data_IF_991907786772
#
_entry.id   IF_991907786772
#
_cell.length_a   1.000
_cell.length_b   1.000
_cell.length_c   1.000
_cell.angle_alpha   90.00
_cell.angle_beta   90.00
_cell.angle_gamma   90.00
#
_symmetry.space_group_name_H-M   'P 1'
#
loop_
_entity.id
_entity.type
_entity.pdbx_description
1 polymer ?
#
# COMPACT_ATOMS: atom_id res chain seq x y z
N UNK A 1 -23.02 6.36 0.45
CA UNK A 1 -22.99 5.40 -0.70
C UNK A 1 -21.31 4.93 -1.12
N UNK A 2 -21.05 4.13 -1.44
CA UNK A 2 -19.64 3.95 -1.86
C UNK A 2 -19.24 4.19 -3.03
N UNK A 3 -17.94 4.62 -3.48
CA UNK A 3 -18.12 5.24 -4.99
C UNK A 3 -17.21 4.72 -5.78
N UNK A 4 -18.13 3.26 -6.10
CA UNK A 4 -17.35 2.09 -6.87
C UNK A 4 -16.36 2.72 -7.80
N UNK A 5 -16.95 4.03 -8.65
CA UNK A 5 -16.38 4.13 -9.90
C UNK A 5 -14.69 4.68 -9.60
N UNK A 6 -14.68 5.43 -8.25
CA UNK A 6 -13.35 5.91 -8.00
C UNK A 6 -12.23 4.65 -7.54
N UNK A 7 -13.61 3.97 -6.75
CA UNK A 7 -12.13 3.15 -6.34
C UNK A 7 -11.79 2.31 -7.04
N UNK A 8 -12.55 1.93 -8.16
CA UNK A 8 -11.74 1.19 -9.46
C UNK A 8 -10.63 1.72 -9.98
N UNK A 9 -10.94 2.85 -9.98
CA UNK A 9 -10.24 3.99 -10.82
C UNK A 9 -8.81 3.46 -10.20
N UNK A 10 -8.82 3.80 -9.08
CA UNK A 10 -7.65 3.94 -8.17
C UNK A 10 -6.89 2.88 -8.06
N UNK A 11 -7.35 1.91 -7.65
CA UNK A 11 -6.89 0.18 -7.35
C UNK A 11 -6.63 -0.16 -8.61
N UNK A 12 -6.93 0.06 -9.90
CA UNK A 12 -6.16 0.14 -11.01
C UNK A 12 -4.95 0.40 -10.84
N UNK A 13 -5.15 1.46 -10.63
CA UNK A 13 -3.26 2.23 -11.07
C UNK A 13 -1.99 1.66 -9.83
N UNK A 14 -3.28 0.84 -8.60
CA UNK A 14 -2.18 0.43 -7.28
C UNK A 14 -1.96 -0.48 -8.15
N UNK A 15 -2.41 -1.39 -8.50
CA UNK A 15 -2.17 -2.72 -9.44
C UNK A 15 -1.05 -2.46 -10.34
N UNK A 16 -1.49 -1.59 -11.12
CA UNK A 16 -0.15 -1.77 -12.35
C UNK A 16 0.96 -1.26 -12.00
N UNK A 17 1.32 -0.41 -11.03
CA UNK A 17 2.33 0.55 -10.17
C UNK A 17 2.82 -0.70 -9.21
N UNK A 18 2.44 -1.60 -9.14
CA UNK A 18 2.88 -3.28 -8.29
C UNK A 18 3.09 -3.82 -9.60
N UNK A 19 2.58 -4.35 -10.65
CA UNK A 19 3.51 -5.24 -11.44
C UNK A 19 4.50 -4.58 -11.92
N UNK A 20 4.81 -3.14 -12.19
CA UNK A 20 5.89 -2.52 -12.64
C UNK A 20 6.69 -2.54 -11.48
N UNK A 21 6.78 -2.03 -10.15
CA UNK A 21 7.63 -3.24 -9.28
C UNK A 21 8.00 -4.15 -9.18
N UNK A 22 7.54 -5.36 -9.48
CA UNK A 22 7.59 -6.76 -9.47
C UNK A 22 8.68 -6.94 -10.69
N UNK A 23 8.43 -6.42 -12.03
CA UNK A 23 9.57 -6.23 -13.19
C UNK A 23 10.76 -5.19 -12.57
N UNK A 24 10.80 -4.57 -11.97
CA UNK A 24 11.82 -3.85 -11.45
C UNK A 24 12.56 -4.58 -10.52
N UNK A 25 11.99 -5.27 -10.19
CA UNK A 25 12.68 -6.74 -9.03
C UNK A 25 13.20 -7.48 -9.49
N UNK A 26 12.86 -7.99 -10.85
CA UNK A 26 13.21 -9.21 -11.34
C UNK A 26 14.61 -8.69 -12.40
N UNK A 27 14.62 -7.37 -13.07
CA UNK A 27 15.57 -6.76 -13.32
C UNK A 27 16.74 -6.44 -12.66
N UNK A 28 16.61 -6.03 -11.41
CA UNK A 28 17.77 -6.49 -10.30
C UNK A 28 17.37 -4.45 -9.88
N UNK A 29 16.38 -3.85 -10.49
CA UNK A 29 16.60 -2.27 -9.59
C UNK A 29 15.87 -2.36 -8.67
N UNK A 30 16.30 -2.97 -7.37
CA UNK A 30 15.87 -2.69 -6.02
C UNK A 30 15.34 -1.65 -5.40
N UNK A 31 15.93 -0.96 -5.33
CA UNK A 31 15.67 0.92 -5.10
C UNK A 31 14.16 1.23 -6.11
N UNK A 32 13.72 0.91 -7.63
CA UNK A 32 12.87 0.99 -8.15
C UNK A 32 11.89 0.20 -7.74
N UNK A 33 12.01 -0.73 -7.19
CA UNK A 33 11.49 -1.58 -6.93
C UNK A 33 10.47 -1.37 -5.44
N UNK A 34 11.37 -1.22 -4.28
CA UNK A 34 11.00 -0.68 -3.51
C UNK A 34 10.12 0.53 -3.43
N UNK A 35 10.68 2.00 -3.85
CA UNK A 35 9.97 3.12 -4.61
C UNK A 35 8.42 2.51 -4.86
N UNK A 36 8.63 2.00 -6.21
CA UNK A 36 7.01 1.66 -6.60
C UNK A 36 5.92 0.75 -5.82
N UNK A 37 6.71 -0.37 -4.69
CA UNK A 37 5.86 -0.84 -3.90
C UNK A 37 5.39 0.11 -3.04
N UNK A 38 6.13 0.74 -2.48
CA UNK A 38 5.46 1.82 -1.66
C UNK A 38 4.40 2.83 -1.90
N UNK A 39 4.73 3.48 -3.40
CA UNK A 39 3.75 4.00 -4.13
C UNK A 39 2.58 3.29 -4.32
N UNK A 40 2.15 1.79 -4.76
CA UNK A 40 1.24 0.69 -4.85
C UNK A 40 0.24 0.92 -3.96
N UNK A 41 1.36 0.57 -2.81
CA UNK A 41 1.00 0.66 -1.29
C UNK A 41 -0.38 2.07 -0.91
N UNK A 42 0.42 3.18 -0.82
CA UNK A 42 -0.49 4.38 -1.11
C UNK A 42 -1.60 4.67 -2.31
N UNK A 43 -1.28 4.25 -3.05
CA UNK A 43 -2.36 4.46 -3.81
C UNK A 43 -3.49 3.34 -3.20
N UNK A 44 -3.00 2.02 -3.06
CA UNK A 44 -4.18 0.94 -2.70
C UNK A 44 -5.30 1.46 -1.99
N UNK A 45 -4.51 2.88 -0.61
CA UNK A 45 -5.03 2.95 0.37
C UNK A 45 -6.19 4.37 0.34
N UNK A 46 -5.36 4.97 -0.62
CA UNK A 46 -5.88 6.32 -1.15
C UNK A 46 -7.45 5.57 -2.35
N UNK A 47 -7.19 4.52 -2.86
CA UNK A 47 -8.23 3.96 -3.43
C UNK A 47 -9.63 3.57 -2.84
N UNK A 48 -9.30 2.90 -1.14
CA UNK A 48 -10.08 2.75 -0.29
C UNK A 48 -11.19 3.94 0.32
N UNK A 49 -10.15 5.01 0.47
CA UNK A 49 -10.58 6.50 0.74
C UNK A 49 -11.65 7.26 0.07
N UNK A 50 -11.17 6.96 -0.93
CA UNK A 50 -12.34 7.39 -2.52
C UNK A 50 -13.37 7.04 -2.29
N UNK A 51 -13.52 5.79 -2.41
CA UNK A 51 -14.47 5.07 -2.36
C UNK A 51 -15.32 5.28 -1.72
N UNK A 52 -14.89 5.12 -0.10
CA UNK A 52 -15.79 6.12 1.51
C UNK A 52 -16.19 7.25 0.72
N UNK A 53 -15.86 8.49 -0.17
CA UNK A 53 -16.56 9.59 -0.79
C UNK A 53 -14.95 10.59 0.06
N UNK A 54 -14.20 10.35 0.51
CA UNK A 54 -12.93 11.22 1.06
C UNK A 54 -12.19 11.63 0.00
N UNK A 55 -11.33 12.94 0.10
CA UNK A 55 -10.20 13.61 -0.74
C UNK A 55 -8.84 13.56 0.44
N UNK A 56 -8.18 12.17 0.88
CA UNK A 56 -6.78 12.11 1.33
C UNK A 56 -6.17 12.80 0.29
N UNK A 57 -5.25 13.75 1.44
CA UNK A 57 -3.98 14.42 0.85
C UNK A 57 -2.61 13.91 1.58
N UNK A 58 -1.54 13.93 0.80
CA UNK A 58 -0.05 13.36 1.77
C UNK A 58 0.22 12.20 1.03
N UNK A 59 1.10 11.66 1.43
CA UNK A 59 1.62 10.80 0.78
C UNK A 59 2.19 9.67 2.29
N UNK A 60 2.07 10.01 3.43
CA UNK A 60 2.37 8.85 4.57
C UNK A 60 1.02 8.11 4.31
N UNK A 61 1.47 6.76 3.77
CA UNK A 61 0.30 5.30 4.01
C UNK A 61 0.02 4.99 5.54
N UNK A 62 1.17 4.93 6.34
CA UNK A 62 0.67 5.40 7.73
C UNK A 62 -0.50 6.26 8.59
N UNK A 63 -0.48 7.69 7.85
CA UNK A 63 -1.38 8.34 8.37
C UNK A 63 -2.31 8.27 7.50
N UNK A 64 -2.49 7.66 6.10
CA UNK A 64 -4.15 7.16 5.72
C UNK A 64 -4.42 6.18 6.55
N UNK A 65 -3.82 5.02 6.96
CA UNK A 65 -3.83 3.79 7.69
C UNK A 65 -4.79 4.48 8.96
N UNK A 66 -4.09 4.95 9.54
CA UNK A 66 -4.71 6.40 10.76
C UNK A 66 -6.29 6.32 10.60
N UNK A 67 -6.33 7.01 9.51
CA UNK A 67 -7.37 7.55 9.48
C UNK A 67 -8.75 6.72 9.07
N UNK A 68 -8.70 5.61 8.20
CA UNK A 68 -9.20 4.63 8.02
C UNK A 68 -9.30 3.56 8.90
N UNK A 69 -8.87 3.68 10.28
CA UNK A 69 -8.43 3.10 11.65
C UNK A 69 -10.03 3.57 11.90
N UNK A 70 -9.31 5.05 12.73
CA UNK A 70 -10.31 6.04 13.17
C UNK A 70 -11.84 5.95 12.20
N UNK A 71 -12.09 5.44 11.95
CA UNK A 71 -13.75 5.22 11.02
C UNK A 71 -14.07 4.22 11.15
N UNK A 72 -13.41 3.18 12.06
CA UNK A 72 -14.06 1.46 12.64
C UNK A 72 -13.36 0.47 11.58
N UNK A 73 -12.73 0.79 10.74
CA UNK A 73 -12.06 -0.25 9.77
C UNK A 73 -10.87 -0.86 10.43
N UNK A 74 -11.28 -2.39 10.02
CA UNK A 74 -10.30 -2.97 10.82
C UNK A 74 -8.49 -3.06 9.69
N UNK A 75 -7.71 -2.64 10.38
CA UNK A 75 -6.33 -2.10 9.89
C UNK A 75 -5.37 -3.14 10.10
N UNK A 76 -4.72 -3.97 9.01
CA UNK A 76 -4.28 -5.20 9.88
C UNK A 76 -2.50 -4.18 10.46
N UNK A 77 -2.91 -4.31 12.10
CA UNK A 77 -1.23 -4.18 12.31
C UNK A 77 -0.26 -4.69 12.01
N UNK A 78 0.91 -4.15 11.54
CA UNK A 78 2.20 -4.77 11.52
C UNK A 78 2.83 -5.53 12.27
N UNK A 79 2.39 -7.14 12.00
CA UNK A 79 3.18 -8.12 12.55
C UNK A 79 4.28 -8.35 12.05
N UNK A 80 5.19 -7.78 12.47
CA UNK A 80 6.71 -7.61 12.58
C UNK A 80 7.55 -8.44 13.33
N UNK A 81 6.76 -9.95 13.85
CA UNK A 81 7.42 -10.57 14.60
C UNK A 81 8.39 -11.27 13.87
N UNK A 82 9.60 -10.70 14.68
CA UNK A 82 11.04 -11.52 14.34
C UNK A 82 10.97 -12.45 14.61
N UNK A 83 10.96 -13.22 12.90
CA UNK A 83 10.97 -14.87 13.63
C UNK A 83 12.71 -14.37 12.03
N UNK A 84 13.71 -13.74 13.28
CA UNK A 84 14.94 -13.30 12.21
C UNK A 84 16.06 -14.04 13.81
N UNK A 85 15.51 -15.68 13.95
CA UNK A 85 16.28 -15.92 15.15
C UNK A 85 17.37 -17.45 14.58
N UNK A 86 17.21 -17.16 13.01
CA UNK A 86 17.75 -18.28 12.62
C UNK A 86 18.51 -18.81 11.51
N UNK A 87 19.24 -17.06 11.23
CA UNK A 87 20.47 -17.39 10.38
C UNK A 87 21.76 -17.72 11.47
N UNK A 88 22.09 -18.52 10.99
CA UNK A 88 23.37 -19.54 12.14
C UNK A 88 24.23 -18.48 12.40
N UNK A 89 25.05 -18.24 13.50
CA UNK A 89 26.93 -18.14 13.42
C UNK A 89 27.38 -18.78 12.29
N UNK A 90 28.37 -17.62 11.49
CA UNK A 90 29.38 -18.02 11.31
C UNK A 90 30.12 -17.60 12.00
#
# INVERSE_FOLDING_TARGET
MFKDSEYERWIKEAKRTLESAYSDLKEGYYEWASFKSQQAAELAVKAVLRGLGLAPVGHSITRLLRELKGMGFNVPKSSYTTQWSSIGTI
#
